data_IF_450203217549
#
_entry.id   IF_450203217549
#
_cell.length_a   1.000
_cell.length_b   1.000
_cell.length_c   1.000
_cell.angle_alpha   90.00
_cell.angle_beta   90.00
_cell.angle_gamma   90.00
#
_symmetry.space_group_name_H-M   'P 1'
#
loop_
_entity.id
_entity.type
_entity.pdbx_description
1 polymer ?
#
# COMPACT_ATOMS: atom_id res chain seq x y z
N UNK A 1 -58.94 5.39 -11.26
CA UNK A 1 -57.07 5.64 -11.63
C UNK A 1 -55.68 5.76 -10.38
N UNK A 2 -56.65 5.66 -9.31
CA UNK A 2 -55.80 6.07 -8.20
C UNK A 2 -54.93 4.85 -7.45
N UNK A 3 -55.56 3.51 -7.74
CA UNK A 3 -55.30 2.21 -7.52
C UNK A 3 -54.24 1.29 -8.88
N UNK A 4 -54.35 2.30 -9.55
CA UNK A 4 -52.56 1.96 -10.41
C UNK A 4 -51.65 2.75 -10.39
N UNK A 5 -51.43 4.35 -9.89
CA UNK A 5 -50.59 5.21 -9.39
C UNK A 5 -50.02 3.99 -8.42
N UNK A 6 -50.54 4.04 -7.04
CA UNK A 6 -50.14 3.62 -6.02
C UNK A 6 -49.65 2.19 -6.20
N UNK A 7 -49.95 1.33 -7.23
CA UNK A 7 -49.24 -0.20 -7.61
C UNK A 7 -48.11 0.23 -8.40
N UNK A 8 -47.90 1.27 -8.88
CA UNK A 8 -46.78 2.23 -9.69
C UNK A 8 -45.46 2.12 -8.79
N UNK A 9 -46.03 3.47 -7.59
CA UNK A 9 -44.90 3.78 -6.74
C UNK A 9 -44.74 2.76 -5.51
N UNK A 10 -45.45 1.79 -5.63
CA UNK A 10 -45.14 0.34 -4.05
C UNK A 10 -43.95 -0.31 -4.97
N UNK A 11 -43.88 -0.14 -6.68
CA UNK A 11 -43.02 -1.34 -7.21
C UNK A 11 -41.68 -0.41 -7.52
N UNK A 12 -41.65 1.13 -7.94
CA UNK A 12 -41.08 1.33 -7.92
C UNK A 12 -39.46 1.90 -6.32
N UNK A 13 -40.55 2.04 -5.46
CA UNK A 13 -40.26 2.14 -3.61
C UNK A 13 -39.00 0.64 -3.78
N UNK A 14 -39.58 -0.56 -4.28
CA UNK A 14 -39.10 -2.01 -3.77
C UNK A 14 -37.92 -2.16 -4.93
N UNK A 15 -37.97 -1.74 -5.98
CA UNK A 15 -37.03 -1.64 -6.90
C UNK A 15 -35.79 -1.01 -6.25
N UNK A 16 -35.94 0.44 -5.89
CA UNK A 16 -35.02 1.14 -5.04
C UNK A 16 -34.05 0.99 -4.06
N UNK A 17 -34.90 0.02 -3.35
CA UNK A 17 -34.33 -0.76 -1.88
C UNK A 17 -33.34 -1.46 -2.43
N UNK A 18 -33.70 -2.29 -3.49
CA UNK A 18 -32.49 -3.28 -3.73
C UNK A 18 -31.12 -3.16 -4.33
N UNK A 19 -31.32 -1.88 -4.66
CA UNK A 19 -29.88 -1.47 -5.23
C UNK A 19 -29.15 -1.20 -4.07
N UNK A 20 -29.34 -0.40 -3.10
CA UNK A 20 -28.76 0.14 -2.19
C UNK A 20 -28.47 -1.11 -0.91
N UNK A 21 -28.87 -2.47 -1.34
CA UNK A 21 -28.26 -3.50 -0.61
C UNK A 21 -26.74 -4.04 -1.21
N UNK A 22 -26.72 -3.84 -3.05
CA UNK A 22 -25.70 -4.29 -3.15
C UNK A 22 -24.04 -3.29 -3.22
N UNK A 23 -24.31 -2.32 -2.53
CA UNK A 23 -23.13 -1.46 -2.27
C UNK A 23 -22.29 -1.77 -1.01
N UNK A 24 -22.87 -3.03 -0.64
CA UNK A 24 -21.89 -3.76 0.33
C UNK A 24 -21.01 -4.60 -0.63
N UNK A 25 -20.01 -4.01 -1.07
CA UNK A 25 -19.06 -5.07 -1.80
C UNK A 25 -18.40 -5.75 -0.67
N UNK A 26 -18.95 -6.87 -0.29
CA UNK A 26 -18.12 -7.62 0.18
C UNK A 26 -16.62 -7.74 -0.77
N UNK A 27 -15.68 -7.95 -0.10
CA UNK A 27 -14.20 -7.96 -0.81
C UNK A 27 -14.45 -9.57 -1.34
N UNK A 28 -13.99 -10.57 -2.24
CA UNK A 28 -13.99 -11.56 -1.89
C UNK A 28 -12.39 -12.03 -1.05
N UNK A 29 -13.18 -12.24 0.22
CA UNK A 29 -12.15 -12.71 1.28
C UNK A 29 -11.82 -14.10 1.06
N UNK A 30 -11.36 -14.36 0.25
CA UNK A 30 -11.24 -15.99 0.15
C UNK A 30 -9.69 -16.31 -0.68
N UNK A 31 -9.17 -15.47 -1.52
CA UNK A 31 -8.06 -16.66 -2.12
C UNK A 31 -6.54 -16.08 -2.57
N UNK A 32 -6.25 -14.91 -2.80
CA UNK A 32 -5.12 -14.52 -2.49
C UNK A 32 -4.89 -13.32 -1.37
N UNK A 33 -3.73 -13.44 -0.84
CA UNK A 33 -3.61 -12.88 0.36
C UNK A 33 -2.97 -11.80 0.12
N UNK A 34 -2.78 -10.25 0.52
CA UNK A 34 -1.85 -9.04 0.32
C UNK A 34 -0.40 -9.98 0.54
N UNK A 35 0.54 -9.82 -0.25
CA UNK A 35 1.97 -9.56 -0.73
C UNK A 35 2.86 -8.86 -0.39
N UNK A 36 3.40 -8.31 0.45
CA UNK A 36 4.12 -7.56 0.70
C UNK A 36 5.86 -7.98 0.68
N UNK A 37 7.03 -7.01 0.29
CA UNK A 37 8.40 -7.11 0.57
C UNK A 37 8.76 -5.94 0.73
N UNK A 38 10.10 -6.28 1.97
CA UNK A 38 10.95 -5.20 2.20
C UNK A 38 12.75 -5.87 1.68
N UNK A 39 13.33 -4.61 2.04
CA UNK A 39 15.00 -5.04 1.61
C UNK A 39 15.73 -5.53 3.02
N UNK A 40 16.34 -6.53 1.82
CA UNK A 40 17.28 -7.39 3.01
C UNK A 40 18.51 -6.80 3.91
N UNK A 41 18.50 -5.98 4.23
CA UNK A 41 19.61 -5.31 4.68
C UNK A 41 19.11 -4.03 5.55
N UNK A 42 17.99 -4.07 6.20
CA UNK A 42 17.15 -3.06 7.25
C UNK A 42 16.56 -3.54 7.63
N UNK A 43 16.41 -3.29 9.22
CA UNK A 43 15.30 -4.07 10.16
C UNK A 43 14.26 -3.13 10.23
N UNK A 44 14.60 -1.65 9.69
CA UNK A 44 13.44 -0.59 9.93
C UNK A 44 12.48 -0.61 9.08
N UNK A 45 12.49 -1.27 7.89
CA UNK A 45 11.77 -1.67 6.31
C UNK A 45 10.84 -2.81 6.77
N UNK A 46 11.16 -3.75 7.67
CA UNK A 46 10.47 -4.93 8.07
C UNK A 46 9.67 -4.60 9.17
N UNK A 47 9.66 -3.21 10.22
CA UNK A 47 9.02 -2.75 11.39
C UNK A 47 7.75 -2.14 10.55
N UNK A 48 8.30 -1.07 9.79
CA UNK A 48 7.29 -0.31 8.64
C UNK A 48 6.54 -1.19 8.29
N UNK A 49 7.09 -2.37 7.54
CA UNK A 49 6.26 -3.09 6.86
C UNK A 49 4.81 -3.64 7.53
N UNK A 50 5.59 -4.52 8.84
CA UNK A 50 4.56 -5.26 9.38
C UNK A 50 3.46 -3.98 10.49
N UNK A 51 3.88 -2.67 10.15
CA UNK A 51 2.66 -1.55 10.66
C UNK A 51 1.64 -2.13 9.58
N UNK A 52 2.15 -2.04 8.13
CA UNK A 52 1.14 -1.82 7.32
C UNK A 52 0.38 -3.11 7.65
N UNK A 53 0.96 -3.99 7.53
CA UNK A 53 0.28 -5.61 8.00
C UNK A 53 -0.20 -5.55 8.90
N UNK A 54 -0.49 -5.75 10.25
CA UNK A 54 -1.40 -5.20 10.99
C UNK A 54 -2.58 -4.75 10.96
N UNK A 55 -2.07 -2.99 9.84
CA UNK A 55 -3.19 -2.35 9.58
C UNK A 55 -4.70 -3.10 8.53
N UNK A 56 -3.90 -3.69 8.01
CA UNK A 56 -4.64 -4.52 6.66
C UNK A 56 -5.31 -6.02 7.45
N UNK A 57 -4.65 -6.54 8.21
CA UNK A 57 -5.54 -7.43 9.28
C UNK A 57 -6.27 -7.14 10.06
N UNK A 58 -6.49 -6.33 10.65
CA UNK A 58 -7.60 -5.71 11.37
C UNK A 58 -8.41 -5.21 10.39
N UNK A 59 -8.32 -4.75 8.93
CA UNK A 59 -9.34 -4.41 8.00
C UNK A 59 -9.79 -5.73 7.79
N UNK A 60 -9.28 -7.04 7.49
CA UNK A 60 -10.22 -8.38 8.10
C UNK A 60 -8.95 -8.85 6.05
N UNK A 61 -8.21 -8.15 6.09
CA UNK A 61 -7.09 -8.58 4.89
C UNK A 61 -6.78 -9.97 5.20
N UNK A 62 -6.79 -10.82 4.86
CA UNK A 62 -5.34 -11.95 4.54
C UNK A 62 -4.21 -11.37 4.47
N UNK A 63 -3.11 -11.37 5.33
CA UNK A 63 -1.59 -10.67 4.64
C UNK A 63 -0.91 -12.26 4.47
N UNK A 64 -0.40 -12.01 3.88
CA UNK A 64 0.74 -13.05 3.58
C UNK A 64 2.37 -12.29 4.57
N UNK A 65 2.77 -13.81 4.71
CA UNK A 65 4.20 -13.16 5.53
C UNK A 65 5.42 -12.03 4.42
N UNK A 66 5.91 -11.01 4.95
CA UNK A 66 6.81 -10.50 3.90
C UNK A 66 7.85 -10.68 3.52
N UNK A 67 8.26 -10.47 1.79
CA UNK A 67 9.11 -11.47 1.08
C UNK A 67 10.52 -10.44 1.40
N UNK A 68 11.49 -11.28 2.04
CA UNK A 68 12.95 -10.26 1.48
C UNK A 68 13.71 -10.37 0.30
N UNK A 69 13.72 -9.59 -0.20
CA UNK A 69 14.42 -9.56 -1.32
C UNK A 69 15.26 -8.22 -1.74
N UNK A 70 16.00 -8.28 -3.00
CA UNK A 70 16.71 -6.50 -3.25
C UNK A 70 15.88 -5.58 -3.86
N UNK A 71 16.13 -4.34 -3.41
CA UNK A 71 15.31 -3.39 -4.67
C UNK A 71 15.31 -3.30 -6.03
N UNK A 72 16.03 -4.14 -6.97
CA UNK A 72 15.92 -3.74 -8.22
C UNK A 72 14.88 -4.85 -8.40
N UNK A 73 14.46 -5.76 -7.30
CA UNK A 73 13.91 -7.21 -7.70
C UNK A 73 12.38 -6.51 -7.23
N UNK A 74 12.32 -5.98 -6.10
CA UNK A 74 11.02 -5.57 -5.12
C UNK A 74 10.11 -4.45 -6.34
N UNK A 75 11.13 -3.38 -7.03
CA UNK A 75 9.83 -2.33 -8.10
C UNK A 75 9.40 -3.65 -8.93
N UNK A 76 10.35 -4.57 -9.81
CA UNK A 76 10.21 -5.12 -11.20
C UNK A 76 8.88 -6.04 -10.26
N UNK A 77 8.62 -7.07 -9.11
CA UNK A 77 7.66 -7.82 -8.56
C UNK A 77 6.70 -6.63 -8.18
N UNK A 78 6.06 -5.44 -7.99
CA UNK A 78 5.20 -4.68 -7.78
C UNK A 78 4.81 -4.17 -9.84
N UNK A 79 5.61 -4.10 -9.80
CA UNK A 79 5.31 -4.06 -11.47
C UNK A 79 4.49 -4.68 -12.13
N UNK A 80 5.11 -5.88 -12.14
CA UNK A 80 4.86 -7.17 -12.73
C UNK A 80 3.13 -7.97 -11.87
N UNK A 81 2.73 -7.61 -10.62
CA UNK A 81 1.84 -8.12 -9.82
C UNK A 81 2.35 -9.36 -9.34
N UNK A 82 3.49 -9.48 -8.86
CA UNK A 82 3.87 -10.67 -8.34
C UNK A 82 3.74 -10.38 -6.68
N UNK A 83 3.57 -9.06 -6.34
CA UNK A 83 3.80 -8.39 -5.05
C UNK A 83 2.70 -7.36 -5.25
N UNK A 84 2.15 -6.77 -4.15
CA UNK A 84 0.93 -5.67 -4.26
C UNK A 84 1.54 -4.72 -3.94
N UNK A 85 2.25 -4.17 -2.64
CA UNK A 85 2.73 -3.37 -2.33
C UNK A 85 4.38 -3.37 -1.92
N UNK A 86 5.10 -2.47 -1.34
CA UNK A 86 5.94 -2.39 -0.57
C UNK A 86 5.92 -0.72 0.19
N UNK A 87 6.57 -0.62 1.59
CA UNK A 87 6.64 0.71 2.17
C UNK A 87 8.12 1.47 1.35
N UNK A 88 8.54 0.20 0.93
CA UNK A 88 10.12 0.93 0.63
C UNK A 88 10.15 1.66 -1.07
N UNK A 89 10.22 3.47 -0.02
CA UNK A 89 10.78 4.32 -1.57
C UNK A 89 11.21 5.48 -0.78
N UNK A 90 12.90 5.29 -1.18
CA UNK A 90 13.15 6.28 -0.71
C UNK A 90 13.68 7.66 -1.83
N UNK A 91 13.59 8.48 -1.79
CA UNK A 91 13.66 10.07 -2.86
C UNK A 91 14.48 10.84 -2.36
N UNK A 92 15.67 10.71 -3.16
CA UNK A 92 15.63 10.19 -4.97
C UNK A 92 16.40 8.83 -4.95
N UNK A 93 16.89 8.49 -3.90
CA UNK A 93 18.00 7.29 -4.22
C UNK A 93 17.35 6.38 -4.68
N UNK A 94 15.87 6.00 -4.86
CA UNK A 94 15.04 4.67 -5.73
C UNK A 94 15.01 5.13 -6.59
N UNK A 95 14.95 6.18 -7.61
CA UNK A 95 14.48 6.83 -8.79
C UNK A 95 14.15 6.14 -9.42
N UNK A 96 15.89 5.79 -9.49
CA UNK A 96 15.78 4.92 -11.00
C UNK A 96 15.29 3.65 -10.61
N UNK A 97 14.87 2.67 -9.84
CA UNK A 97 15.17 1.48 -9.56
C UNK A 97 13.09 1.87 -10.04
N UNK A 98 12.99 2.50 -9.80
CA UNK A 98 11.12 3.23 -9.98
C UNK A 98 10.67 3.10 -11.25
N UNK A 99 11.80 3.93 -12.44
CA UNK A 99 11.82 4.19 -13.73
C UNK A 99 11.86 2.76 -14.35
N UNK A 100 12.83 2.14 -14.11
CA UNK A 100 13.33 0.79 -14.44
C UNK A 100 12.31 0.40 -14.53
N UNK A 101 11.63 -0.20 -13.48
CA UNK A 101 10.16 -1.35 -13.42
C UNK A 101 9.13 -0.73 -14.73
N UNK A 102 8.89 0.48 -14.94
CA UNK A 102 7.78 1.07 -15.51
C UNK A 102 7.47 2.06 -15.06
N UNK A 103 8.25 2.77 -14.37
CA UNK A 103 7.41 4.38 -14.30
C UNK A 103 6.17 4.26 -13.22
N UNK A 104 5.64 5.54 -13.42
CA UNK A 104 3.85 5.64 -13.21
C UNK A 104 3.20 4.98 -14.15
N UNK A 105 4.14 4.20 -15.17
CA UNK A 105 2.33 3.38 -16.06
C UNK A 105 2.27 2.19 -15.37
N UNK A 106 3.32 1.60 -14.38
CA UNK A 106 2.83 0.63 -13.38
C UNK A 106 2.94 0.45 -12.03
N UNK A 107 3.43 1.72 -11.66
CA UNK A 107 4.09 2.02 -10.21
C UNK A 107 3.06 3.19 -9.63
N UNK A 108 2.67 3.24 -8.38
CA UNK A 108 1.95 4.55 -7.89
C UNK A 108 2.46 4.73 -6.34
N UNK A 109 3.46 5.70 -6.46
CA UNK A 109 3.74 6.13 -4.79
C UNK A 109 2.23 7.07 -4.11
N UNK A 110 2.39 5.84 -3.18
CA UNK A 110 0.78 6.34 -2.15
C UNK A 110 1.20 6.75 -0.75
N UNK A 111 0.77 8.11 -0.72
CA UNK A 111 1.09 8.58 0.44
C UNK A 111 2.63 8.90 1.11
N UNK A 112 2.67 9.24 2.67
CA UNK A 112 4.03 9.11 2.90
C UNK A 112 4.14 8.60 4.65
N UNK A 113 4.22 7.62 4.12
CA UNK A 113 4.46 6.71 5.89
C UNK A 113 5.48 6.90 6.60
N UNK A 114 6.26 7.18 6.28
CA UNK A 114 7.61 8.41 7.24
C UNK A 114 8.14 9.65 6.96
N UNK A 115 8.24 10.62 7.62
CA UNK A 115 8.70 11.86 7.37
C UNK A 115 10.32 11.56 6.00
N UNK A 116 10.59 12.84 5.78
CA UNK A 116 11.91 13.04 5.23
C UNK A 116 12.74 12.80 5.49
N UNK A 117 13.42 11.34 5.38
CA UNK A 117 15.03 11.12 5.80
C UNK A 117 16.27 12.17 5.80
N UNK A 118 17.30 11.49 6.48
CA UNK A 118 18.43 12.56 5.99
C UNK A 118 19.44 11.44 5.09
N UNK A 119 20.44 11.87 4.53
CA UNK A 119 21.70 11.16 4.25
C UNK A 119 22.83 11.60 4.26
N UNK A 120 23.68 10.94 4.62
CA UNK A 120 24.70 11.94 4.89
C UNK A 120 26.51 11.63 5.98
N UNK A 121 27.25 12.46 5.75
CA UNK A 121 28.30 11.83 6.28
C UNK A 121 28.05 12.41 7.83
N UNK A 122 28.37 11.19 8.84
CA UNK A 122 28.13 11.87 10.28
C UNK A 122 29.85 11.38 11.00
N UNK A 123 30.04 12.27 12.14
CA UNK A 123 31.39 12.25 12.78
C UNK A 123 31.24 12.04 14.13
N UNK A 124 31.35 12.01 15.50
CA UNK A 124 31.30 11.94 16.56
C UNK A 124 31.52 13.20 17.71
N UNK A 125 30.53 13.34 17.44
CA UNK A 125 29.65 14.87 18.14
C UNK A 125 31.30 15.17 18.96
N UNK A 126 31.79 14.43 19.76
CA UNK A 126 32.87 15.09 20.55
C UNK A 126 33.99 15.46 19.70
N UNK A 127 34.43 14.99 18.81
CA UNK A 127 35.02 15.80 16.98
C UNK A 127 34.13 17.06 16.41
N UNK A 128 33.20 16.55 16.47
CA UNK A 128 32.48 18.14 15.96
C UNK A 128 32.66 19.39 17.03
N UNK A 129 32.23 19.07 17.79
CA UNK A 129 32.44 20.13 18.60
C UNK A 129 33.72 20.14 19.06
N UNK A 130 34.69 20.01 19.10
CA UNK A 130 35.87 20.38 19.24
C UNK A 130 36.76 21.41 17.71
N UNK A 131 36.22 20.85 16.72
CA UNK A 131 36.64 21.52 15.37
C UNK A 131 35.29 22.33 14.98
N UNK A 132 34.17 22.33 15.61
CA UNK A 132 33.28 23.68 15.64
C UNK A 132 33.41 23.45 13.31
N UNK A 133 32.77 21.59 13.63
CA UNK A 133 32.06 21.02 12.50
C UNK A 133 30.45 20.83 12.72
#
# INVERSE_FOLDING_TARGET
MKQKYLKTILGTILTSLLIIFTSCQHFPSGTVGIRSAYNAGWVEELFQTEVVNIGLEKLGYKVEKPKQIDYPALYISIANGDLDYSVVYYQPQHKKFFENAGGSEKLEGVGNLTPNGNSGYQIDKKTADKYNI
#
